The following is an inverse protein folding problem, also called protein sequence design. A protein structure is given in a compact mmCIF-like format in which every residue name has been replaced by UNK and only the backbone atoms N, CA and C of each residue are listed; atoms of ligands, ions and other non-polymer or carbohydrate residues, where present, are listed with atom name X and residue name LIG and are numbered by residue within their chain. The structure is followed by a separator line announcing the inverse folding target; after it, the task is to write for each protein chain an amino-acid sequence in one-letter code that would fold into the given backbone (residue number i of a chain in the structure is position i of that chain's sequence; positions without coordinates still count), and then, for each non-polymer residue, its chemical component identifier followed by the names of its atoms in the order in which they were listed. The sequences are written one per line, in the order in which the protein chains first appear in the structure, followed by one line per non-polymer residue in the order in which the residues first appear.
data_IF_626318412211
#
_entry.id   IF_626318412211
#
_cell.length_a   1.000
_cell.length_b   1.000
_cell.length_c   1.000
_cell.angle_alpha   90.00
_cell.angle_beta   90.00
_cell.angle_gamma   90.00
#
_symmetry.space_group_name_H-M   'P 1'
#
loop_
_entity.id
_entity.type
_entity.pdbx_description
1 polymer ?
#
# COMPACT_ATOMS: atom_id res chain seq x y z
N UNK A 1 54.21 11.83 -13.79
CA UNK A 1 53.18 12.22 -12.63
C UNK A 1 51.98 11.67 -12.80
N UNK A 2 51.16 10.54 -12.31
CA UNK A 2 49.89 9.64 -12.91
C UNK A 2 49.18 10.53 -11.98
N UNK A 3 48.31 11.33 -12.22
CA UNK A 3 47.05 11.55 -10.70
C UNK A 3 45.85 10.83 -10.94
N UNK A 4 46.37 10.15 -10.06
CA UNK A 4 44.80 8.82 -9.16
C UNK A 4 43.68 9.79 -8.68
N UNK A 5 42.99 10.19 -9.42
CA UNK A 5 41.15 10.34 -9.20
C UNK A 5 41.04 9.39 -8.80
N UNK A 6 40.85 9.43 -6.97
CA UNK A 6 39.87 8.35 -6.17
C UNK A 6 38.72 8.90 -6.16
N UNK A 7 37.76 8.59 -7.31
CA UNK A 7 36.26 8.83 -7.44
C UNK A 7 36.06 8.76 -6.09
N UNK A 8 35.34 9.37 -5.01
CA UNK A 8 34.79 8.68 -4.10
C UNK A 8 33.21 8.61 -4.11
N UNK A 9 33.03 7.11 -4.49
CA UNK A 9 32.02 6.37 -4.79
C UNK A 9 30.84 6.79 -3.66
N UNK A 10 29.65 7.56 -3.98
CA UNK A 10 28.68 8.12 -2.83
C UNK A 10 27.82 6.42 -2.84
N UNK A 11 27.03 6.33 -1.50
CA UNK A 11 26.02 5.51 -1.74
C UNK A 11 24.84 5.58 -2.56
N UNK A 12 24.74 7.06 -2.68
CA UNK A 12 23.80 7.51 -3.82
C UNK A 12 24.11 7.34 -5.35
N UNK A 13 25.35 6.80 -5.79
CA UNK A 13 25.17 6.71 -7.01
C UNK A 13 25.23 4.97 -6.86
N UNK A 14 24.92 4.51 -5.69
CA UNK A 14 24.60 2.80 -5.51
C UNK A 14 23.25 2.96 -5.72
N UNK A 15 22.68 3.81 -6.01
CA UNK A 15 20.57 3.91 -6.33
C UNK A 15 20.43 3.74 -4.38
N UNK A 16 21.19 3.59 -3.27
CA UNK A 16 20.73 3.32 -1.86
C UNK A 16 20.35 4.52 -1.23
N UNK A 17 19.28 5.34 -1.57
CA UNK A 17 18.50 6.35 -1.02
C UNK A 17 18.42 5.66 0.13
N UNK A 18 18.86 6.91 1.35
CA UNK A 18 18.16 7.09 2.49
C UNK A 18 17.43 7.89 2.66
N UNK A 19 16.39 7.08 3.82
CA UNK A 19 15.05 7.88 3.55
C UNK A 19 15.36 9.03 4.50
N UNK A 20 16.39 10.09 4.54
CA UNK A 20 16.20 11.06 5.58
C UNK A 20 15.13 11.89 5.94
N UNK A 21 14.32 11.94 5.79
CA UNK A 21 12.62 12.20 5.91
C UNK A 21 11.85 11.34 6.76
N UNK A 22 10.72 11.30 7.44
CA UNK A 22 10.14 10.59 8.06
C UNK A 22 9.24 10.55 6.54
N UNK A 23 8.70 11.48 6.49
CA UNK A 23 8.03 11.59 5.18
C UNK A 23 7.94 11.11 4.21
N UNK A 24 9.71 10.19 4.14
CA UNK A 24 10.31 9.34 2.73
C UNK A 24 9.52 7.46 3.08
N UNK A 25 9.46 7.47 4.17
CA UNK A 25 8.86 6.56 4.70
C UNK A 25 7.41 5.81 3.85
N UNK A 26 6.60 6.76 4.07
CA UNK A 26 5.33 6.71 3.13
C UNK A 26 5.17 6.95 1.77
N UNK A 27 6.27 7.56 1.64
CA UNK A 27 5.91 7.73 0.22
C UNK A 27 6.87 6.68 -0.92
N UNK A 28 6.45 5.47 -1.45
CA UNK A 28 6.39 4.66 -2.41
C UNK A 28 7.61 5.45 -3.35
N UNK A 29 8.12 4.65 -3.72
CA UNK A 29 9.10 4.63 -5.22
C UNK A 29 8.14 5.44 -6.33
N UNK A 30 7.16 5.07 -6.49
CA UNK A 30 6.80 6.25 -7.24
C UNK A 30 6.26 7.58 -6.84
N UNK A 31 6.45 7.43 -6.02
CA UNK A 31 5.90 9.41 -5.31
C UNK A 31 7.39 9.95 -5.24
N UNK A 32 8.34 9.16 -4.92
CA UNK A 32 9.93 9.70 -5.29
C UNK A 32 10.43 10.71 -6.47
N UNK A 33 9.36 10.98 -7.38
CA UNK A 33 9.41 11.90 -8.62
C UNK A 33 9.18 13.07 -8.09
N UNK A 34 9.31 14.04 -9.89
CA UNK A 34 8.69 15.33 -10.03
C UNK A 34 6.51 15.08 -9.19
N UNK A 35 5.90 14.04 -9.89
CA UNK A 35 4.23 13.90 -9.40
C UNK A 35 4.06 12.97 -8.88
N UNK A 36 3.30 13.09 -8.18
CA UNK A 36 2.39 11.92 -7.34
C UNK A 36 1.43 11.61 -7.85
N UNK A 37 1.03 11.93 -8.99
CA UNK A 37 -0.49 11.96 -9.45
C UNK A 37 -0.70 10.64 -9.95
N UNK A 38 0.62 9.83 -10.53
CA UNK A 38 0.46 8.26 -11.49
C UNK A 38 0.21 7.40 -10.41
N UNK A 39 0.92 7.88 -9.16
CA UNK A 39 0.51 6.47 -8.21
C UNK A 39 -1.16 6.44 -7.83
N UNK A 40 -1.74 8.19 -7.54
CA UNK A 40 -3.16 8.30 -6.92
C UNK A 40 -3.85 7.80 -8.53
N UNK A 41 -3.78 7.50 -9.89
CA UNK A 41 -4.32 7.25 -10.88
C UNK A 41 -4.34 5.57 -10.34
N UNK A 42 -3.12 5.04 -10.26
CA UNK A 42 -3.17 3.31 -10.20
C UNK A 42 -3.81 3.21 -8.62
N UNK A 43 -3.93 3.99 -8.07
CA UNK A 43 -4.85 3.48 -6.73
C UNK A 43 -6.19 3.60 -6.69
N UNK A 44 -6.52 4.71 -7.48
CA UNK A 44 -8.26 4.54 -7.64
C UNK A 44 -8.57 4.03 -8.57
N UNK A 45 -7.72 2.96 -9.71
CA UNK A 45 -8.75 1.88 -10.22
C UNK A 45 -8.51 0.77 -9.49
N UNK A 46 -7.22 0.63 -8.80
CA UNK A 46 -7.41 -0.47 -7.84
C UNK A 46 -8.54 -0.13 -6.61
N UNK A 47 -8.92 0.45 -5.91
CA UNK A 47 -9.78 1.36 -5.25
C UNK A 47 -11.39 0.67 -5.65
N UNK A 48 -11.26 0.74 -7.07
CA UNK A 48 -12.61 1.30 -7.94
C UNK A 48 -12.97 -0.73 -8.18
N UNK A 49 -11.73 -1.27 -8.37
CA UNK A 49 -12.20 -2.70 -8.36
C UNK A 49 -12.34 -3.02 -7.67
N UNK A 50 -11.68 -2.90 -6.01
CA UNK A 50 -11.58 -3.82 -4.67
C UNK A 50 -13.22 -3.07 -4.10
N UNK A 51 -13.59 -2.22 -4.37
CA UNK A 51 -15.17 -1.68 -4.06
C UNK A 51 -15.95 -2.38 -4.86
N UNK A 52 -15.83 -2.41 -5.96
CA UNK A 52 -16.90 -3.45 -7.05
C UNK A 52 -16.87 -4.49 -6.80
N UNK A 53 -15.93 -5.43 -6.14
CA UNK A 53 -15.59 -6.86 -5.73
C UNK A 53 -16.37 -6.61 -4.42
N UNK A 54 -16.45 -5.74 -3.37
CA UNK A 54 -17.43 -5.75 -2.31
C UNK A 54 -18.71 -5.94 -2.54
N UNK A 55 -19.03 -4.91 -3.29
CA UNK A 55 -20.35 -4.48 -3.71
C UNK A 55 -21.19 -5.67 -4.21
N UNK A 56 -19.97 -6.37 -5.20
CA UNK A 56 -20.57 -7.73 -5.97
C UNK A 56 -20.70 -8.74 -5.15
N UNK A 57 -20.31 -9.01 -3.65
CA UNK A 57 -19.92 -10.20 -2.39
C UNK A 57 -21.57 -9.64 -2.10
N UNK A 58 -22.02 -7.94 -1.89
CA UNK A 58 -22.69 -8.17 -0.58
C UNK A 58 -23.74 -8.03 -1.50
N UNK A 59 -24.21 -7.84 -2.71
CA UNK A 59 -25.41 -8.25 -3.58
C UNK A 59 -26.09 -9.26 -3.94
N UNK A 60 -24.67 -9.90 -4.31
CA UNK A 60 -25.05 -11.50 -5.24
C UNK A 60 -24.93 -12.75 -3.95
N UNK A 61 -24.45 -12.63 -3.07
CA UNK A 61 -24.36 -13.42 -1.32
C UNK A 61 -25.02 -13.27 -0.20
N UNK A 62 -25.80 -12.07 -0.10
CA UNK A 62 -25.83 -11.86 0.86
C UNK A 62 -26.43 -12.74 2.03
N UNK A 63 -25.73 -12.63 3.02
CA UNK A 63 -25.89 -14.27 4.00
C UNK A 63 -25.86 -12.92 5.20
N UNK A 64 -26.23 -13.89 6.04
CA UNK A 64 -26.32 -13.48 7.76
C UNK A 64 -24.90 -13.99 8.41
N UNK A 65 -24.24 -14.82 7.61
CA UNK A 65 -22.71 -15.45 7.81
C UNK A 65 -21.95 -14.97 6.89
N UNK A 66 -22.13 -13.65 6.73
CA UNK A 66 -20.91 -12.89 5.39
C UNK A 66 -19.78 -12.86 6.10
N UNK A 67 -20.22 -12.39 7.54
CA UNK A 67 -18.69 -12.23 8.36
C UNK A 67 -17.75 -13.43 9.02
N UNK A 68 -18.63 -14.53 8.50
CA UNK A 68 -17.92 -15.43 9.15
C UNK A 68 -16.59 -16.17 8.54
N UNK A 69 -17.05 -15.73 7.04
CA UNK A 69 -15.72 -16.11 5.81
C UNK A 69 -14.91 -15.60 6.07
N UNK A 70 -13.59 -16.08 6.46
CA UNK A 70 -12.57 -15.47 5.90
C UNK A 70 -12.20 -14.46 4.65
N UNK A 71 -12.50 -15.55 3.82
CA UNK A 71 -12.49 -14.40 2.22
C UNK A 71 -13.28 -13.43 2.59
N UNK A 72 -14.13 -13.22 2.73
CA UNK A 72 -14.94 -11.86 2.94
C UNK A 72 -14.44 -10.93 4.00
N UNK A 73 -13.66 -11.47 5.24
CA UNK A 73 -12.68 -10.43 5.70
C UNK A 73 -11.55 -9.88 5.15
N UNK A 74 -10.99 -11.03 3.91
CA UNK A 74 -9.44 -10.47 3.30
C UNK A 74 -10.41 -9.33 2.23
N UNK A 75 -11.37 -9.78 1.78
CA UNK A 75 -11.85 -8.67 0.74
C UNK A 75 -12.23 -7.26 1.53
N UNK A 76 -12.52 -7.34 2.70
CA UNK A 76 -13.26 -6.29 3.40
C UNK A 76 -11.59 -5.21 3.88
N UNK A 77 -10.44 -6.08 4.41
CA UNK A 77 -9.64 -5.46 4.53
C UNK A 77 -8.80 -4.88 3.27
N UNK A 78 -8.74 -5.68 2.47
CA UNK A 78 -7.67 -5.20 1.17
C UNK A 78 -8.71 -4.03 0.73
N UNK A 79 -9.70 -3.87 0.55
CA UNK A 79 -10.90 -2.94 0.24
C UNK A 79 -10.37 -1.53 1.37
N UNK A 80 -10.61 -1.40 2.61
CA UNK A 80 -10.01 -0.70 3.55
C UNK A 80 -8.75 -0.65 3.33
N UNK A 81 -7.53 -1.18 3.02
CA UNK A 81 -6.08 -0.56 2.39
C UNK A 81 -6.41 0.11 1.10
N UNK A 82 -6.58 -0.37 0.08
CA UNK A 82 -6.83 0.58 -0.93
C UNK A 82 -7.45 2.06 -1.24
N UNK A 83 -8.95 2.00 -0.30
CA UNK A 83 -9.25 3.40 0.30
C UNK A 83 -8.50 4.27 0.94
N UNK A 84 -7.76 3.58 1.94
CA UNK A 84 -6.62 4.61 2.97
C UNK A 84 -5.26 4.73 1.97
N UNK A 85 -5.13 3.75 0.93
CA UNK A 85 -4.15 4.13 -0.02
C UNK A 85 -4.36 5.25 -0.76
N UNK A 86 -5.82 5.04 -1.72
CA UNK A 86 -5.97 6.87 -1.84
C UNK A 86 -6.12 7.92 -1.05
N UNK A 87 -6.31 7.52 0.01
CA UNK A 87 -6.28 8.94 0.90
C UNK A 87 -4.64 9.15 0.37
N UNK A 88 -4.10 8.32 1.39
CA UNK A 88 -2.45 9.29 1.59
C UNK A 88 -2.37 9.52 0.25
N UNK A 89 -2.36 8.72 -1.24
CA UNK A 89 -2.17 9.73 -2.04
C UNK A 89 -2.40 11.04 -2.33
N UNK A 90 -3.84 11.44 -2.17
CA UNK A 90 -4.85 12.36 -2.64
C UNK A 90 -4.00 13.25 -1.60
N UNK A 91 -3.84 13.35 -0.22
CA UNK A 91 -3.28 14.23 0.71
C UNK A 91 -1.71 14.61 0.15
N UNK A 92 -1.03 13.75 -0.44
CA UNK A 92 0.36 14.09 -0.99
C UNK A 92 0.34 14.63 -2.61
N UNK A 93 -1.09 14.82 -3.05
CA UNK A 93 -1.10 15.91 -4.19
C UNK A 93 -1.70 16.96 -4.02
N UNK A 94 -2.32 17.77 -2.51
CA UNK A 94 -3.27 18.39 -2.07
C UNK A 94 -2.60 19.08 -0.71
N UNK A 95 -1.95 18.59 0.13
CA UNK A 95 -1.11 19.43 0.40
C UNK A 95 0.19 19.65 0.48
N UNK A 96 0.63 20.70 0.39
CA UNK A 96 1.89 21.17 0.20
C UNK A 96 2.49 20.68 1.68
N UNK A 97 3.79 20.20 1.20
CA UNK A 97 5.02 19.55 2.45
C UNK A 97 4.88 20.08 3.68
N UNK A 98 3.83 20.01 4.74
CA UNK A 98 4.61 20.51 5.95
C UNK A 98 5.60 19.98 6.71
N UNK A 99 6.91 20.78 6.88
CA UNK A 99 7.49 19.85 7.66
C UNK A 99 6.84 19.67 9.01
N UNK A 100 6.52 18.89 9.54
CA UNK A 100 5.69 18.39 10.77
C UNK A 100 6.75 17.41 10.90
N UNK A 101 7.17 17.01 11.77
CA UNK A 101 8.28 15.50 13.03
C UNK A 101 7.04 14.66 12.92
N UNK A 102 6.09 14.70 12.99
CA UNK A 102 4.60 14.33 13.47
C UNK A 102 4.19 12.96 12.27
N UNK A 103 4.09 11.94 12.07
CA UNK A 103 3.33 11.01 10.89
C UNK A 103 1.92 11.53 11.26
N UNK A 104 1.46 11.55 10.12
CA UNK A 104 -0.06 11.96 10.11
C UNK A 104 -0.69 10.45 9.67
N UNK A 105 -1.62 10.61 11.02
CA UNK A 105 -2.97 10.17 11.32
C UNK A 105 -3.12 9.00 10.04
N UNK A 106 -3.79 9.77 8.62
CA UNK A 106 -3.92 8.61 7.75
C UNK A 106 -2.91 7.78 7.20
N UNK A 107 -1.91 8.37 7.62
CA UNK A 107 -0.66 7.28 7.05
C UNK A 107 -0.33 5.99 7.96
N UNK A 108 -0.47 6.43 9.50
CA UNK A 108 -0.81 5.40 10.59
C UNK A 108 -1.42 4.25 10.15
N UNK A 109 -2.87 4.80 9.75
CA UNK A 109 -3.92 4.05 9.77
C UNK A 109 -3.43 2.96 7.88
N UNK A 110 -3.31 3.54 7.00
CA UNK A 110 -2.97 2.96 5.90
C UNK A 110 -2.22 1.45 6.49
N UNK A 111 -0.58 2.24 7.23
CA UNK A 111 -0.14 1.28 7.52
C UNK A 111 -0.95 0.14 8.17
N UNK A 112 -1.23 0.56 9.55
CA UNK A 112 -2.38 -0.75 10.08
C UNK A 112 -3.26 -1.82 9.14
N UNK A 113 -3.75 -1.08 8.24
CA UNK A 113 -4.37 -2.17 7.03
C UNK A 113 -3.62 -3.10 6.56
N UNK A 114 -2.42 -2.28 5.97
CA UNK A 114 -1.28 -3.32 5.46
C UNK A 114 -0.98 -4.60 6.18
N UNK A 115 -0.47 -4.21 7.48
CA UNK A 115 -0.07 -4.81 8.42
C UNK A 115 -0.88 -6.30 8.45
N UNK A 116 -2.52 -5.72 8.47
CA UNK A 116 -3.43 -6.70 8.90
C UNK A 116 -3.60 -7.49 7.55
N UNK A 117 -3.84 -6.98 6.54
CA UNK A 117 -4.42 -7.57 5.10
C UNK A 117 -3.35 -8.07 4.79
N UNK A 118 -1.59 -7.99 4.25
CA UNK A 118 -0.92 -8.99 4.08
C UNK A 118 -0.90 -10.25 4.78
N UNK A 119 -1.01 -10.99 6.17
CA UNK A 119 -0.88 -11.66 6.82
C UNK A 119 -2.03 -12.46 6.80
N UNK A 120 -3.35 -11.76 6.44
CA UNK A 120 -4.60 -12.42 6.69
C UNK A 120 -5.02 -13.10 4.73
N UNK A 121 -4.22 -12.39 3.91
CA UNK A 121 -4.21 -12.78 2.73
C UNK A 121 -3.19 -14.23 2.37
N UNK A 122 -1.75 -14.24 3.37
CA UNK A 122 -1.21 -15.45 3.01
C UNK A 122 -1.88 -16.79 4.14
N UNK A 123 -2.59 -16.20 4.91
CA UNK A 123 -3.58 -17.58 5.18
C UNK A 123 -4.39 -17.95 4.66
N UNK A 124 -5.15 -17.14 3.94
CA UNK A 124 -6.49 -17.62 2.98
C UNK A 124 -5.65 -18.78 1.95
N UNK A 125 -4.77 -17.75 1.53
CA UNK A 125 -3.86 -18.61 0.46
C UNK A 125 -3.30 -19.75 1.03
N UNK A 126 -2.46 -20.19 2.18
CA UNK A 126 -2.12 -21.48 2.55
C UNK A 126 -3.49 -22.27 3.17
N UNK A 127 -4.37 -21.75 4.05
CA UNK A 127 -5.55 -22.48 4.11
C UNK A 127 -6.37 -23.24 2.86
N UNK A 128 -6.29 -22.83 1.83
CA UNK A 128 -6.76 -22.84 0.33
C UNK A 128 -5.91 -24.22 -0.01
N UNK A 129 -4.77 -24.09 -0.17
CA UNK A 129 -3.80 -25.30 -0.73
C UNK A 129 -3.14 -26.77 -0.07
N UNK A 130 -3.81 -25.85 1.36
CA UNK A 130 -3.54 -26.94 2.72
C UNK A 130 -4.42 -27.98 3.30
N UNK A 131 -5.91 -26.99 3.06
CA UNK A 131 -7.37 -27.76 3.37
C UNK A 131 -7.91 -28.04 2.45
N UNK A 132 -8.39 -27.42 1.32
CA UNK A 132 -8.78 -27.37 0.25
C UNK A 132 -8.64 -27.36 -1.19
N UNK A 133 -7.14 -27.72 -1.28
CA UNK A 133 -6.94 -28.31 -2.70
C UNK A 133 -7.16 -29.40 -3.04
N UNK A 134 -7.95 -30.39 -3.77
CA UNK A 134 -6.92 -31.47 -4.27
C UNK A 134 -6.87 -31.92 -5.67
N UNK A 135 -5.90 -32.48 -5.88
CA UNK A 135 -5.38 -32.30 -7.33
C UNK A 135 -6.30 -33.09 -7.94
#
# INVERSE_FOLDING_TARGET
MVKCYRKTVSLSDLWVSCNEKLSDFHASSWQRGDSPIPLLVVRLILAAVAVGLLTWSLVEAPSPYWLVYLTNWGLLLVTMLMLSGVLVSWMAVTKTPHDSNELPWYSSMYWLFFNISIPTALLITALYWILLYDP
#
